data_IF_299132713573
#
_entry.id   IF_299132713573
#
_cell.length_a   1.000
_cell.length_b   1.000
_cell.length_c   1.000
_cell.angle_alpha   90.00
_cell.angle_beta   90.00
_cell.angle_gamma   90.00
#
_symmetry.space_group_name_H-M   'P 1'
#
loop_
_entity.id
_entity.type
_entity.pdbx_description
1 polymer ?
#
# COMPACT_ATOMS: atom_id res chain seq x y z
N UNK A 1 0.22 -1.61 2.93
CA UNK A 1 1.69 -0.81 3.31
C UNK A 1 1.15 0.38 2.90
N UNK A 2 1.30 1.19 3.48
CA UNK A 2 1.25 2.41 3.92
C UNK A 2 2.12 3.45 3.48
N UNK A 3 1.82 4.58 2.75
CA UNK A 3 2.99 5.44 2.10
C UNK A 3 2.16 6.70 1.84
N UNK A 4 2.51 7.65 2.29
CA UNK A 4 2.31 8.73 2.51
C UNK A 4 3.04 9.67 1.92
N UNK A 5 3.03 10.65 1.52
CA UNK A 5 3.59 12.09 0.63
C UNK A 5 2.89 13.01 0.04
N UNK A 6 3.47 14.37 0.31
CA UNK A 6 2.37 15.74 -0.37
C UNK A 6 2.36 15.51 -1.71
N UNK A 7 2.99 14.65 -2.85
CA UNK A 7 3.00 13.77 -4.08
C UNK A 7 2.37 12.33 -4.14
N UNK A 8 1.35 12.83 -4.63
CA UNK A 8 0.75 11.27 -4.86
C UNK A 8 1.00 10.08 -5.43
N UNK A 9 1.41 10.84 -6.63
CA UNK A 9 2.18 9.59 -7.46
C UNK A 9 3.62 9.23 -6.76
N UNK A 10 4.25 9.89 -6.07
CA UNK A 10 5.42 9.07 -5.77
C UNK A 10 5.00 8.21 -4.59
N UNK A 11 3.95 8.60 -3.64
CA UNK A 11 3.30 7.15 -2.75
C UNK A 11 2.73 6.19 -3.77
N UNK A 12 2.62 6.21 -4.30
CA UNK A 12 2.09 5.36 -5.60
C UNK A 12 2.90 4.51 -5.89
N UNK A 13 3.60 4.92 -6.32
CA UNK A 13 5.02 4.14 -7.58
C UNK A 13 5.81 4.04 -6.20
N UNK A 14 6.01 4.02 -4.88
CA UNK A 14 6.61 3.76 -3.84
C UNK A 14 5.77 2.89 -3.41
N UNK A 15 4.88 2.74 -3.40
CA UNK A 15 3.88 1.45 -2.80
C UNK A 15 3.71 0.36 -3.90
N UNK A 16 3.57 0.70 -5.38
CA UNK A 16 3.73 -0.58 -6.52
C UNK A 16 5.23 -1.28 -6.35
N UNK A 17 6.07 -0.43 -6.09
CA UNK A 17 7.57 -1.45 -5.66
C UNK A 17 7.64 -2.12 -4.30
N UNK A 18 6.82 -1.55 -3.54
CA UNK A 18 7.02 -2.58 -2.05
C UNK A 18 5.84 -3.42 -2.54
N UNK A 19 4.53 -3.44 -3.18
CA UNK A 19 3.84 -4.28 -3.17
C UNK A 19 4.20 -5.75 -4.53
N UNK A 20 4.64 -5.17 -5.43
CA UNK A 20 5.27 -5.98 -6.45
C UNK A 20 6.60 -7.12 -6.02
N UNK A 21 7.12 -6.32 -4.84
CA UNK A 21 8.25 -6.92 -4.11
C UNK A 21 8.03 -8.09 -3.41
N UNK A 22 7.14 -8.03 -2.88
CA UNK A 22 6.42 -9.14 -1.82
C UNK A 22 5.76 -10.22 -2.45
N UNK A 23 5.17 -10.07 -3.82
CA UNK A 23 4.47 -10.79 -4.74
C UNK A 23 5.45 -11.81 -5.75
N UNK A 24 6.83 -10.79 -5.61
CA UNK A 24 7.63 -11.44 -6.36
C UNK A 24 8.61 -12.70 -5.64
N UNK A 25 8.91 -12.17 -4.57
CA UNK A 25 9.88 -13.12 -4.21
C UNK A 25 8.96 -13.89 -2.64
N UNK A 26 7.81 -13.80 -2.44
CA UNK A 26 6.83 -14.59 -1.22
C UNK A 26 5.78 -15.64 -2.29
N UNK A 27 6.09 -16.56 -1.90
CA UNK A 27 5.20 -17.22 -3.02
C UNK A 27 3.75 -17.53 -1.86
N UNK A 28 3.91 -17.08 -0.92
CA UNK A 28 2.67 -17.44 0.09
C UNK A 28 2.22 -16.01 -0.28
N UNK A 29 1.78 -15.27 -0.33
CA UNK A 29 1.68 -13.66 -0.76
C UNK A 29 0.94 -13.85 -2.33
N UNK A 30 1.77 -14.53 -2.92
CA UNK A 30 1.31 -14.68 -3.99
C UNK A 30 0.26 -15.15 -4.37
N UNK A 31 0.55 -16.78 -3.89
CA UNK A 31 -0.84 -17.50 -3.89
C UNK A 31 -2.13 -17.43 -3.28
N UNK A 32 -1.92 -16.40 -2.27
CA UNK A 32 -3.06 -15.52 -1.62
C UNK A 32 -3.50 -14.78 -2.02
N UNK A 33 -2.72 -13.65 -2.90
CA UNK A 33 -3.26 -12.81 -3.47
C UNK A 33 -3.87 -13.40 -5.00
N UNK A 34 -3.53 -14.37 -5.54
CA UNK A 34 -4.43 -15.03 -6.55
C UNK A 34 -5.50 -15.47 -6.35
N UNK A 35 -5.95 -16.52 -5.44
CA UNK A 35 -6.77 -16.81 -5.09
C UNK A 35 -7.69 -15.64 -4.18
N UNK A 36 -7.49 -14.42 -4.03
CA UNK A 36 -8.30 -13.47 -3.73
C UNK A 36 -8.58 -12.48 -5.02
N UNK A 37 -8.86 -12.73 -6.20
CA UNK A 37 -9.04 -11.77 -6.94
C UNK A 37 -7.96 -11.55 -7.87
N UNK A 38 -6.66 -11.59 -7.69
CA UNK A 38 -5.68 -11.05 -8.20
C UNK A 38 -4.71 -12.25 -8.91
N UNK A 39 -5.31 -12.98 -9.53
CA UNK A 39 -4.93 -14.11 -10.22
C UNK A 39 -3.79 -13.71 -11.51
N UNK A 40 -4.27 -12.52 -12.29
CA UNK A 40 -3.75 -12.28 -13.55
C UNK A 40 -2.37 -11.39 -13.23
N UNK A 41 -2.59 -9.95 -12.24
CA UNK A 41 -1.80 -9.39 -11.74
C UNK A 41 -0.56 -10.09 -11.49
N UNK A 42 -1.04 -11.34 -10.55
CA UNK A 42 0.19 -12.08 -9.63
C UNK A 42 1.19 -13.15 -10.63
N UNK A 43 0.33 -13.32 -11.39
CA UNK A 43 0.99 -14.15 -12.49
C UNK A 43 1.86 -13.16 -13.47
N UNK A 44 1.03 -12.20 -13.68
CA UNK A 44 2.03 -10.95 -15.00
C UNK A 44 3.80 -10.69 -14.07
N UNK A 45 3.39 -10.44 -12.80
CA UNK A 45 4.38 -9.68 -12.01
C UNK A 45 5.06 -10.64 -11.82
N UNK A 46 5.31 -11.93 -11.22
CA UNK A 46 5.72 -13.00 -11.22
C UNK A 46 6.63 -13.44 -12.71
N UNK A 47 5.83 -14.10 -13.63
CA UNK A 47 6.34 -14.09 -15.01
C UNK A 47 7.81 -12.75 -15.42
N UNK A 48 7.15 -11.46 -14.97
CA UNK A 48 8.02 -10.75 -15.53
C UNK A 48 9.52 -10.58 -14.46
N UNK A 49 9.19 -10.71 -12.78
CA UNK A 49 10.04 -10.61 -11.87
C UNK A 49 11.29 -12.34 -12.54
N UNK A 50 10.97 -13.33 -12.99
CA UNK A 50 11.86 -14.44 -13.25
C UNK A 50 12.51 -13.96 -14.94
N UNK A 51 12.16 -13.31 -15.49
CA UNK A 51 12.48 -12.78 -16.86
C UNK A 51 13.91 -11.23 -16.38
N UNK A 52 13.19 -10.55 -15.75
CA UNK A 52 14.06 -8.74 -15.60
C UNK A 52 14.57 -8.95 -14.41
N UNK A 53 14.22 -9.85 -13.12
CA UNK A 53 14.50 -9.42 -11.56
C UNK A 53 13.75 -8.15 -11.58
N UNK A 54 13.64 -7.44 -9.99
CA UNK A 54 12.99 -6.89 -9.44
C UNK A 54 13.08 -5.47 -10.38
N UNK A 55 13.49 -4.82 -11.49
CA UNK A 55 13.72 -3.35 -11.90
C UNK A 55 12.57 -3.35 -12.53
N UNK A 56 11.40 -3.93 -13.04
CA UNK A 56 9.97 -3.48 -13.49
C UNK A 56 8.95 -3.84 -13.10
N UNK A 57 8.71 -5.09 -12.29
CA UNK A 57 7.73 -6.01 -11.66
C UNK A 57 7.09 -4.95 -11.34
N UNK A 58 7.18 -3.71 -10.80
CA UNK A 58 6.24 -2.46 -10.38
C UNK A 58 5.20 -1.87 -11.15
N UNK A 59 5.55 -1.61 -12.64
CA UNK A 59 4.72 -1.62 -13.90
C UNK A 59 3.58 -2.10 -13.87
N UNK A 60 3.69 -3.86 -13.63
CA UNK A 60 2.76 -4.48 -13.87
C UNK A 60 1.87 -4.52 -12.62
N UNK A 61 1.59 -3.74 -11.50
CA UNK A 61 0.59 -3.02 -10.47
C UNK A 61 -0.39 -2.63 -11.11
N UNK A 62 -1.43 -3.22 -11.14
CA UNK A 62 -2.60 -2.52 -11.47
C UNK A 62 -3.02 -1.59 -10.47
N UNK A 63 -3.97 -0.57 -10.73
CA UNK A 63 -4.51 0.44 -10.33
C UNK A 63 -5.47 -0.29 -9.29
N UNK A 64 -6.60 -0.93 -9.93
CA UNK A 64 -6.95 -2.23 -8.72
C UNK A 64 -6.55 -2.23 -7.29
N UNK A 65 -5.30 -3.05 -7.84
CA UNK A 65 -4.68 -3.59 -6.25
C UNK A 65 -4.09 -2.76 -5.42
N UNK A 66 -3.64 -1.55 -5.77
CA UNK A 66 -3.39 0.03 -5.23
C UNK A 66 -4.61 0.64 -4.43
N UNK A 67 -5.72 0.07 -4.73
CA UNK A 67 -7.00 0.94 -4.29
C UNK A 67 -7.34 -0.58 -3.18
N UNK A 68 -7.26 -1.70 -3.65
CA UNK A 68 -7.53 -2.72 -2.82
C UNK A 68 -6.92 -3.20 -1.64
N UNK A 69 -5.44 -3.14 -1.71
CA UNK A 69 -4.40 -3.62 -0.98
C UNK A 69 -3.40 -2.55 -0.19
N UNK A 70 -3.90 -1.28 -0.07
CA UNK A 70 -2.50 -0.09 -0.02
C UNK A 70 -3.61 0.95 0.98
N UNK A 71 -3.10 1.83 1.77
CA UNK A 71 -3.36 2.57 1.83
C UNK A 71 -1.95 4.38 1.66
N UNK A 72 -2.15 4.57 0.26
CA UNK A 72 -1.20 5.14 -0.33
C UNK A 72 -1.54 6.37 -1.24
N UNK A 73 -0.96 7.98 -0.90
CA UNK A 73 -1.41 9.24 -1.79
C UNK A 73 -1.13 9.82 -0.84
N UNK A 74 -1.53 11.38 -0.71
CA UNK A 74 -1.70 12.39 -0.46
C UNK A 74 -2.11 12.52 1.26
N UNK A 75 -2.47 13.05 2.21
CA UNK A 75 -2.80 12.85 3.63
C UNK A 75 -4.14 13.06 2.96
N UNK A 76 -5.30 13.43 2.41
CA UNK A 76 -6.16 13.50 2.46
C UNK A 76 -6.84 12.27 1.88
N UNK A 77 -6.42 11.89 1.03
CA UNK A 77 -6.20 10.34 -0.19
C UNK A 77 -6.15 8.98 1.14
N UNK A 78 -5.23 9.30 1.67
CA UNK A 78 -4.78 8.16 2.66
C UNK A 78 -5.97 8.30 3.94
N UNK A 79 -6.08 9.35 4.42
CA UNK A 79 -7.94 9.56 5.78
C UNK A 79 -8.91 8.76 4.92
N UNK A 80 -9.15 9.26 3.56
CA UNK A 80 -10.15 8.49 2.82
C UNK A 80 -10.00 7.04 2.90
N UNK A 81 -9.13 6.81 2.06
CA UNK A 81 -8.75 5.25 2.06
C UNK A 81 -8.86 4.52 3.67
N UNK A 82 -8.39 5.10 4.28
CA UNK A 82 -8.70 4.59 5.77
C UNK A 82 -9.95 4.54 6.64
N UNK A 83 -10.71 5.27 6.28
CA UNK A 83 -11.81 5.27 6.20
C UNK A 83 -13.04 3.95 5.57
N UNK A 84 -13.41 4.07 4.70
CA UNK A 84 -12.98 2.93 3.53
C UNK A 84 -13.18 1.57 4.18
N UNK A 85 -11.90 1.47 4.79
CA UNK A 85 -11.56 0.49 5.50
C UNK A 85 -12.43 0.11 7.05
N UNK A 86 -12.47 1.67 7.51
CA UNK A 86 -12.87 1.40 8.50
C UNK A 86 -14.53 0.72 8.14
N UNK A 87 -15.01 1.28 7.52
CA UNK A 87 -16.34 1.08 6.88
C UNK A 87 -16.57 -0.32 6.86
N UNK A 88 -16.16 -1.35 6.83
CA UNK A 88 -16.13 -2.48 6.16
C UNK A 88 -16.59 -3.75 7.52
N UNK A 89 -16.14 -2.57 8.99
CA UNK A 89 -16.43 -3.59 10.22
C UNK A 89 -14.78 -3.59 10.49
N UNK A 90 -13.50 -2.88 10.12
CA UNK A 90 -12.10 -3.08 10.86
C UNK A 90 -12.05 -2.32 11.57
N UNK A 91 -11.81 -2.71 13.01
CA UNK A 91 -11.42 -1.88 14.59
C UNK A 91 -10.63 -1.44 14.38
N UNK A 92 -9.26 -2.46 14.67
CA UNK A 92 -7.84 -1.73 14.92
C UNK A 92 -6.83 -2.17 13.74
N UNK A 93 -7.00 -1.25 12.66
CA UNK A 93 -5.75 -0.95 11.53
C UNK A 93 -4.70 -0.52 11.86
N UNK A 94 -3.78 -1.81 11.73
CA UNK A 94 -1.83 -1.73 11.79
C UNK A 94 -1.25 -1.10 10.49
N UNK A 95 -1.09 -0.13 10.40
CA UNK A 95 -0.75 1.01 9.57
C UNK A 95 0.82 0.56 9.38
N UNK A 96 1.31 0.01 8.32
CA UNK A 96 2.76 -0.72 7.98
C UNK A 96 3.14 0.72 7.49
N UNK A 97 4.34 1.68 8.30
CA UNK A 97 5.45 2.30 7.87
C UNK A 97 5.83 2.08 6.61
N UNK A 98 5.31 2.95 5.27
CA UNK A 98 6.69 2.72 4.29
C UNK A 98 7.00 4.14 3.82
N UNK A 99 8.19 4.66 4.35
CA UNK A 99 8.77 6.00 4.16
C UNK A 99 9.12 6.36 2.54
N UNK A 100 8.81 7.43 2.37
CA UNK A 100 9.60 8.01 1.51
C UNK A 100 10.75 9.10 1.29
N UNK A 101 11.61 9.12 0.76
CA UNK A 101 12.67 9.88 0.77
C UNK A 101 13.72 9.81 2.31
N UNK A 102 12.99 11.26 3.15
CA UNK A 102 13.85 10.97 4.52
C UNK A 102 12.70 10.60 5.48
N UNK A 103 13.67 9.41 6.05
CA UNK A 103 12.18 8.71 7.26
C UNK A 103 11.31 9.57 8.40
N UNK A 104 12.62 10.84 8.74
CA UNK A 104 12.16 11.37 9.88
C UNK A 104 10.70 12.27 9.15
N UNK A 105 10.67 13.28 8.18
CA UNK A 105 10.14 14.00 7.25
C UNK A 105 9.04 12.77 7.27
N UNK A 106 9.03 11.70 6.55
CA UNK A 106 8.02 10.77 6.25
C UNK A 106 7.06 10.04 7.18
N UNK A 107 8.00 10.06 8.62
CA UNK A 107 7.40 9.67 9.88
C UNK A 107 6.25 10.69 10.51
N UNK A 108 7.34 11.50 10.16
CA UNK A 108 6.32 13.15 10.76
C UNK A 108 5.12 13.52 10.19
N UNK A 109 5.08 13.26 8.91
CA UNK A 109 4.02 13.27 7.90
C UNK A 109 2.89 12.40 7.88
N UNK A 110 3.09 10.97 8.50
CA UNK A 110 2.42 9.71 8.39
C UNK A 110 1.68 10.24 10.17
N UNK A 111 2.72 10.69 11.45
CA UNK A 111 1.82 10.58 12.30
C UNK A 111 0.63 11.53 12.26
N UNK A 112 0.82 12.98 11.58
CA UNK A 112 0.24 14.00 11.84
C UNK A 112 -1.09 14.08 10.69
N UNK A 113 -0.73 13.23 9.67
CA UNK A 113 -1.81 12.28 8.68
C UNK A 113 -2.93 11.98 9.50
N UNK A 114 -2.59 11.44 10.97
CA UNK A 114 -3.72 10.41 11.21
C UNK A 114 -3.31 10.16 12.68
N UNK A 115 -3.01 11.39 13.17
CA UNK A 115 -3.63 12.02 14.72
C UNK A 115 -4.66 11.99 15.04
N UNK A 116 -5.74 12.85 14.07
CA UNK A 116 -7.14 13.17 14.23
C UNK A 116 -7.76 11.88 14.40
N UNK A 117 -7.33 11.02 13.60
CA UNK A 117 -8.08 9.51 13.79
C UNK A 117 -7.97 8.47 15.15
N UNK A 118 -6.69 9.03 15.45
CA UNK A 118 -6.77 8.53 16.94
C UNK A 118 -7.50 9.57 18.39
N UNK A 119 -7.96 10.45 18.01
CA UNK A 119 -8.58 10.84 19.08
C UNK A 119 -10.15 10.95 18.70
N UNK A 120 -10.26 10.02 17.43
CA UNK A 120 -11.73 9.48 17.44
C UNK A 120 -11.83 8.54 17.67
N UNK A 121 -11.42 7.27 18.19
CA UNK A 121 -11.24 6.13 18.42
C UNK A 121 -11.33 6.34 19.82
N UNK A 122 -11.01 7.08 20.62
CA UNK A 122 -11.08 7.11 21.73
C UNK A 122 -12.48 7.85 22.74
N UNK A 123 -12.88 8.10 21.49
CA UNK A 123 -14.56 9.23 21.40
C UNK A 123 -15.48 7.98 21.60
N UNK A 124 -15.64 6.55 20.92
CA UNK A 124 -16.30 6.01 20.80
C UNK A 124 -16.21 5.14 22.34
#
# INVERSE_FOLDING_TARGET
ITCVSKDSQKAIDHAKKTLSFYISVGEIYRNFLAKNGFQNETEEIFQEFEKSGLGYVHEFVSDSMIESLTICGNPQECLTKLKKFKDTGLDLPILQFNPIDDVKESFSLLISTFSEVTEWIKSQ
#
